data_IF_247093096122
#
_entry.id   IF_247093096122
#
_cell.length_a   1.000
_cell.length_b   1.000
_cell.length_c   1.000
_cell.angle_alpha   90.00
_cell.angle_beta   90.00
_cell.angle_gamma   90.00
#
_symmetry.space_group_name_H-M   'P 1'
#
loop_
_entity.id
_entity.type
_entity.pdbx_description
1 polymer ?
#
# COMPACT_ATOMS: atom_id res chain seq x y z
N UNK A 1 -21.80 6.37 -14.22
CA UNK A 1 -20.33 6.72 -14.22
C UNK A 1 -19.71 5.20 -13.75
N UNK A 2 -19.02 4.93 -14.66
CA UNK A 2 -18.77 3.47 -14.39
C UNK A 2 -17.49 3.56 -13.67
N UNK A 3 -17.45 3.28 -12.33
CA UNK A 3 -16.45 2.88 -11.51
C UNK A 3 -15.35 2.00 -11.77
N UNK A 4 -14.57 2.39 -13.10
CA UNK A 4 -13.74 1.51 -13.44
C UNK A 4 -12.50 1.07 -12.24
N UNK A 5 -12.25 -0.38 -12.13
CA UNK A 5 -11.27 -0.55 -11.13
C UNK A 5 -10.01 -0.06 -11.11
N UNK A 6 -9.86 0.01 -10.07
CA UNK A 6 -8.02 0.30 -10.21
C UNK A 6 -7.25 -0.29 -9.33
N UNK A 7 -6.15 -0.59 -9.78
CA UNK A 7 -5.34 -1.38 -9.02
C UNK A 7 -4.32 -0.50 -8.19
N UNK A 8 -4.19 -0.66 -7.13
CA UNK A 8 -3.16 -0.04 -6.21
C UNK A 8 -1.33 -0.93 -6.50
N UNK A 9 -0.64 -0.44 -6.84
CA UNK A 9 0.58 -0.78 -6.99
C UNK A 9 1.91 -0.24 -6.07
N UNK A 10 2.66 -1.04 -5.72
CA UNK A 10 3.69 -0.36 -5.32
C UNK A 10 4.89 0.20 -5.74
N UNK A 11 5.46 1.67 -5.75
CA UNK A 11 6.85 2.48 -6.53
C UNK A 11 7.62 2.38 -5.41
N UNK A 12 8.98 1.88 -5.61
CA UNK A 12 9.37 1.51 -4.08
C UNK A 12 10.89 2.96 -4.72
N UNK A 13 10.93 2.41 -5.64
CA UNK A 13 12.47 3.46 -5.91
C UNK A 13 12.13 4.55 -7.04
N UNK A 14 12.85 5.93 -6.96
CA UNK A 14 12.94 6.89 -7.82
C UNK A 14 13.23 6.16 -9.30
N UNK A 15 13.76 5.27 -9.63
CA UNK A 15 14.12 4.39 -10.95
C UNK A 15 13.00 4.34 -11.72
N UNK A 16 12.30 3.70 -10.67
CA UNK A 16 10.85 3.16 -11.21
C UNK A 16 9.61 4.22 -11.70
N UNK A 17 9.86 5.40 -10.89
CA UNK A 17 9.21 6.64 -11.11
C UNK A 17 9.57 7.51 -12.27
N UNK A 18 10.38 7.44 -12.88
CA UNK A 18 11.03 7.62 -13.44
C UNK A 18 10.72 6.97 -14.68
N UNK A 19 11.03 5.89 -14.55
CA UNK A 19 10.43 4.54 -15.89
C UNK A 19 8.82 4.89 -16.44
N UNK A 20 8.04 4.98 -15.08
CA UNK A 20 7.06 4.97 -15.27
C UNK A 20 6.30 6.74 -15.55
N UNK A 21 6.85 7.38 -15.43
CA UNK A 21 6.52 9.18 -16.37
C UNK A 21 6.98 9.27 -17.51
N UNK A 22 8.36 8.57 -17.62
CA UNK A 22 8.85 9.03 -18.95
C UNK A 22 8.25 7.74 -19.85
N UNK A 23 8.35 6.51 -19.49
CA UNK A 23 8.24 5.46 -20.09
C UNK A 23 6.44 4.97 -20.75
N UNK A 24 5.45 5.47 -19.41
CA UNK A 24 4.50 5.27 -19.52
C UNK A 24 4.41 3.56 -19.18
N UNK A 25 5.09 2.99 -18.40
CA UNK A 25 4.88 1.90 -17.76
C UNK A 25 5.11 1.19 -16.67
N UNK A 26 4.47 0.17 -15.84
CA UNK A 26 4.60 -0.49 -14.60
C UNK A 26 5.15 -2.07 -15.15
N UNK A 27 5.62 -1.93 -13.81
CA UNK A 27 6.05 -3.75 -13.68
C UNK A 27 5.60 -4.55 -12.20
N UNK A 28 4.93 -5.92 -12.70
CA UNK A 28 5.13 -7.09 -11.46
C UNK A 28 5.16 -8.37 -11.58
N UNK A 29 6.07 -9.12 -10.66
CA UNK A 29 6.63 -10.20 -10.79
C UNK A 29 5.47 -10.96 -11.15
N UNK A 30 5.84 -11.54 -12.25
CA UNK A 30 4.30 -12.50 -12.30
C UNK A 30 3.28 -13.44 -11.04
N UNK A 31 4.91 -13.95 -9.98
CA UNK A 31 4.00 -14.78 -9.30
C UNK A 31 3.44 -14.22 -7.90
N UNK A 32 3.88 -12.91 -8.19
CA UNK A 32 3.04 -11.85 -7.20
C UNK A 32 1.84 -10.81 -7.68
N UNK A 33 1.45 -11.33 -8.72
CA UNK A 33 0.72 -10.55 -9.79
C UNK A 33 -1.14 -10.97 -9.45
N UNK A 34 -1.28 -9.46 -9.29
CA UNK A 34 -3.02 -9.87 -9.32
C UNK A 34 -3.84 -10.43 -10.63
N UNK A 35 -5.00 -11.60 -9.87
CA UNK A 35 -5.89 -12.16 -11.12
C UNK A 35 -7.14 -11.55 -11.46
N UNK A 36 -7.20 -10.34 -10.49
CA UNK A 36 -7.96 -9.09 -11.10
C UNK A 36 -7.43 -8.65 -11.97
N UNK A 37 -8.62 -8.04 -12.91
CA UNK A 37 -8.46 -7.09 -13.70
C UNK A 37 -8.83 -6.14 -13.85
N UNK A 38 -8.01 -4.89 -13.94
CA UNK A 38 -8.07 -3.28 -13.61
C UNK A 38 -8.41 -2.05 -14.85
N UNK A 39 -8.85 -1.11 -14.91
CA UNK A 39 -8.73 -0.25 -16.01
C UNK A 39 -8.27 0.54 -15.76
N UNK A 40 -7.73 1.17 -14.66
CA UNK A 40 -6.82 1.78 -14.33
C UNK A 40 -5.81 1.04 -13.21
N UNK A 41 -4.61 1.58 -12.95
CA UNK A 41 -3.52 1.55 -11.33
C UNK A 41 -3.16 3.39 -10.99
N UNK A 42 -2.96 2.74 -9.58
CA UNK A 42 -2.18 3.99 -9.17
C UNK A 42 -0.91 3.84 -7.92
N UNK A 43 -0.13 4.41 -7.86
CA UNK A 43 1.17 4.05 -7.38
C UNK A 43 1.22 4.33 -6.06
N UNK A 44 1.36 3.44 -5.17
CA UNK A 44 1.80 4.04 -3.42
C UNK A 44 3.19 4.12 -3.68
N UNK A 45 3.52 5.26 -3.37
CA UNK A 45 5.13 5.38 -2.66
C UNK A 45 5.11 5.10 -1.40
N UNK A 46 6.27 4.12 -0.94
CA UNK A 46 6.21 3.36 0.57
C UNK A 46 7.07 5.13 1.54
N UNK A 47 6.48 5.63 2.94
CA UNK A 47 7.77 6.30 3.21
C UNK A 47 9.11 5.89 3.51
N UNK A 48 9.31 7.19 3.70
CA UNK A 48 11.06 7.49 3.38
C UNK A 48 11.39 8.79 4.55
N UNK A 49 12.13 8.50 5.22
CA UNK A 49 12.99 9.37 5.80
C UNK A 49 12.07 10.40 6.57
N UNK A 50 11.38 10.54 7.15
CA UNK A 50 9.93 11.33 8.00
C UNK A 50 8.96 11.91 6.88
N UNK A 51 8.94 11.29 6.02
CA UNK A 51 7.55 11.62 5.09
C UNK A 51 6.90 10.02 5.12
N UNK A 52 5.54 10.84 5.36
CA UNK A 52 4.57 9.69 4.99
C UNK A 52 4.57 8.91 3.31
N UNK A 53 4.43 7.98 3.69
CA UNK A 53 3.58 7.29 2.67
C UNK A 53 3.17 7.63 1.86
N UNK A 54 2.27 7.56 0.15
CA UNK A 54 1.32 8.59 -0.35
C UNK A 54 1.13 7.69 -1.70
N UNK A 55 -0.03 8.12 -2.41
CA UNK A 55 -0.56 7.87 -3.94
C UNK A 55 -0.29 9.38 -4.50
N UNK A 56 0.36 9.56 -5.38
CA UNK A 56 -0.14 10.52 -6.50
C UNK A 56 -0.20 10.47 -7.89
N UNK A 57 0.23 9.83 -7.98
CA UNK A 57 -0.33 8.87 -9.82
C UNK A 57 -1.20 7.96 -9.87
N UNK A 58 -1.35 8.35 -10.94
CA UNK A 58 -2.33 7.16 -11.61
C UNK A 58 -2.19 7.11 -13.02
N UNK A 59 -2.51 6.18 -13.72
CA UNK A 59 -2.86 5.89 -15.13
C UNK A 59 -4.00 4.73 -15.44
N UNK A 60 -4.22 5.37 -16.55
CA UNK A 60 -5.44 4.37 -17.57
C UNK A 60 -4.41 3.37 -18.60
N UNK A 61 -5.04 1.82 -18.03
CA UNK A 61 -4.12 0.24 -18.42
C UNK A 61 -4.56 0.44 -19.68
N UNK A 62 -3.51 0.72 -20.93
CA UNK A 62 -3.38 0.61 -22.14
C UNK A 62 -3.97 -1.21 -22.47
N UNK A 63 -2.36 -1.80 -22.14
CA UNK A 63 -2.49 -3.13 -21.91
C UNK A 63 -1.51 -3.91 -20.97
N UNK A 64 -1.66 -5.30 -20.74
CA UNK A 64 -0.88 -5.70 -20.38
C UNK A 64 -0.22 -6.86 -21.19
N UNK A 65 1.22 -7.00 -20.75
CA UNK A 65 1.97 -8.24 -21.33
C UNK A 65 2.62 -8.50 -20.38
N UNK A 66 3.33 -9.88 -21.22
CA UNK A 66 4.47 -10.71 -20.12
C UNK A 66 5.92 -10.52 -20.76
N UNK A 67 6.61 -10.26 -20.18
CA UNK A 67 8.52 -10.40 -20.50
C UNK A 67 9.04 -10.63 -19.35
N UNK A 68 10.63 -10.70 -19.35
CA UNK A 68 11.67 -10.98 -18.75
C UNK A 68 11.83 -10.08 -18.02
N UNK A 69 12.47 -10.13 -17.13
CA UNK A 69 12.86 -8.90 -16.29
C UNK A 69 13.80 -7.92 -17.05
N UNK A 70 15.18 -8.50 -17.61
CA UNK A 70 16.03 -8.22 -18.80
C UNK A 70 15.46 -8.08 -20.04
N UNK A 71 14.21 -8.06 -19.98
CA UNK A 71 13.70 -6.91 -21.24
C UNK A 71 13.61 -5.84 -21.11
N UNK A 72 12.80 -6.09 -20.41
CA UNK A 72 12.15 -4.31 -19.15
C UNK A 72 13.19 -3.68 -18.58
N UNK A 73 14.34 -3.89 -17.92
CA UNK A 73 15.18 -3.27 -17.77
C UNK A 73 16.94 -3.81 -17.70
N UNK A 74 16.92 -3.52 -19.35
CA UNK A 74 18.38 -3.99 -19.87
C UNK A 74 19.96 -3.93 -19.22
N UNK A 75 19.82 -3.05 -18.53
CA UNK A 75 20.58 -2.02 -17.22
C UNK A 75 21.11 -2.95 -15.71
N UNK A 76 19.87 -3.88 -15.95
CA UNK A 76 20.70 -5.09 -14.45
C UNK A 76 20.82 -6.08 -15.16
N UNK A 77 21.64 -6.59 -15.92
CA UNK A 77 21.40 -8.33 -17.01
C UNK A 77 21.97 -9.20 -15.43
N UNK A 78 22.54 -8.86 -14.85
CA UNK A 78 23.11 -9.51 -13.32
C UNK A 78 21.94 -9.94 -12.16
N UNK A 79 20.89 -9.13 -12.33
CA UNK A 79 19.89 -9.10 -11.59
C UNK A 79 19.40 -10.68 -10.96
N UNK A 80 19.30 -11.16 -9.92
CA UNK A 80 19.21 -12.45 -9.70
C UNK A 80 17.78 -13.43 -10.23
N UNK A 81 16.82 -12.16 -10.08
CA UNK A 81 15.66 -12.27 -11.21
C UNK A 81 15.55 -11.82 -12.62
N UNK A 82 16.78 -11.82 -13.38
CA UNK A 82 16.81 -11.45 -14.53
C UNK A 82 16.17 -12.05 -15.43
N UNK A 83 15.65 -13.07 -15.11
CA UNK A 83 15.01 -14.57 -16.20
C UNK A 83 13.83 -14.32 -15.71
N UNK A 84 13.20 -13.95 -14.69
CA UNK A 84 12.33 -14.00 -14.16
C UNK A 84 10.60 -13.54 -14.59
N UNK A 85 9.52 -13.76 -14.92
CA UNK A 85 8.52 -13.55 -15.61
C UNK A 85 8.08 -12.25 -14.88
N UNK A 86 7.64 -11.35 -15.76
CA UNK A 86 6.87 -10.06 -15.13
C UNK A 86 5.78 -9.78 -15.85
N UNK A 87 4.81 -8.82 -15.40
CA UNK A 87 3.87 -8.07 -16.35
C UNK A 87 4.23 -7.23 -16.36
N UNK A 88 4.47 -6.95 -17.86
CA UNK A 88 4.41 -4.95 -18.21
C UNK A 88 3.13 -4.50 -18.29
N UNK A 89 2.77 -3.37 -17.21
CA UNK A 89 1.11 -2.91 -17.65
C UNK A 89 1.78 -1.63 -18.30
N UNK A 90 1.26 -1.01 -19.80
CA UNK A 90 1.43 0.23 -20.31
C UNK A 90 0.14 0.93 -20.06
N UNK A 91 0.28 1.77 -20.07
CA UNK A 91 -0.72 3.30 -19.57
C UNK A 91 -0.56 4.15 -20.98
N UNK A 92 -1.98 4.75 -20.94
CA UNK A 92 -1.94 5.76 -22.03
C UNK A 92 -1.82 7.13 -21.59
N UNK A 93 -1.76 7.34 -20.72
CA UNK A 93 -1.17 8.71 -19.77
C UNK A 93 -0.73 8.42 -17.99
N UNK A 94 0.01 8.95 -17.61
CA UNK A 94 0.04 8.75 -15.94
C UNK A 94 -0.32 10.58 -15.76
N UNK A 95 -1.01 10.54 -15.18
CA UNK A 95 -2.03 11.85 -14.20
C UNK A 95 -1.60 11.82 -13.14
N UNK A 96 -1.23 13.06 -12.56
CA UNK A 96 -0.57 13.35 -11.11
C UNK A 96 -2.53 13.66 -10.24
N UNK A 97 -2.97 12.96 -9.17
CA UNK A 97 -4.24 13.39 -8.64
C UNK A 97 -3.61 15.25 -7.98
N UNK A 98 -5.28 15.80 -8.03
CA UNK A 98 -5.00 17.22 -7.66
C UNK A 98 -4.42 17.17 -5.80
N UNK A 99 -5.03 16.29 -5.10
CA UNK A 99 -4.79 15.72 -4.09
C UNK A 99 -4.40 14.94 -3.61
N UNK A 100 -2.75 14.22 -3.20
CA UNK A 100 -2.37 12.98 -3.08
C UNK A 100 -2.98 12.40 -1.79
N UNK A 101 -3.36 11.19 -1.86
CA UNK A 101 -3.68 9.98 -0.94
C UNK A 101 -2.94 9.63 0.00
N UNK A 102 -2.57 10.12 1.18
CA UNK A 102 -1.59 10.08 2.33
C UNK A 102 -2.31 8.89 3.44
N UNK A 103 -0.50 8.04 3.57
CA UNK A 103 -0.80 6.65 4.18
C UNK A 103 -0.56 7.19 6.17
N UNK A 104 -1.49 7.65 6.43
CA UNK A 104 -1.22 8.68 7.76
C UNK A 104 -1.43 7.73 9.17
N UNK A 105 -1.81 6.42 8.41
CA UNK A 105 -1.47 5.40 9.28
C UNK A 105 -0.46 4.40 9.55
N UNK A 106 0.75 4.67 8.57
CA UNK A 106 1.73 3.93 8.51
C UNK A 106 1.05 2.28 7.91
N UNK A 107 -0.11 2.49 7.28
CA UNK A 107 -0.68 0.92 6.78
C UNK A 107 0.47 0.35 5.83
N UNK A 108 0.25 -1.22 5.98
CA UNK A 108 1.42 -2.01 4.95
C UNK A 108 0.52 -2.15 3.79
N UNK A 109 1.03 -1.22 2.79
CA UNK A 109 0.14 -1.29 1.34
C UNK A 109 1.23 -3.09 0.80
N UNK A 110 0.53 -3.84 0.10
CA UNK A 110 0.43 -4.68 -0.96
C UNK A 110 -0.21 -4.67 -2.53
N UNK A 111 -1.08 -5.03 -2.88
CA UNK A 111 -1.57 -5.16 -3.98
C UNK A 111 -2.86 -4.74 -3.66
N UNK A 112 -3.82 -3.87 -3.59
CA UNK A 112 -4.70 -3.29 -3.55
C UNK A 112 -5.32 -2.95 -4.95
N UNK A 113 -7.60 -3.54 -4.56
CA UNK A 113 -8.03 -2.78 -5.53
C UNK A 113 -9.24 -1.71 -5.10
N UNK A 114 -9.35 -0.86 -5.56
CA UNK A 114 -10.18 0.27 -5.43
C UNK A 114 -11.09 0.52 -6.40
N UNK A 115 -11.79 1.52 -6.81
CA UNK A 115 -12.43 2.65 -7.60
C UNK A 115 -11.51 3.55 -8.02
N UNK A 116 -11.87 4.21 -9.08
CA UNK A 116 -11.66 5.66 -9.77
C UNK A 116 -12.41 6.35 -9.13
N UNK A 117 -13.39 6.85 -8.60
CA UNK A 117 -14.53 7.72 -7.45
C UNK A 117 -13.73 7.65 -6.49
N UNK A 118 -13.30 6.66 -5.95
CA UNK A 118 -12.68 6.74 -4.51
C UNK A 118 -11.50 6.94 -4.66
N UNK A 119 -10.39 6.39 -5.05
CA UNK A 119 -9.17 7.43 -5.82
C UNK A 119 -9.21 8.54 -5.48
N UNK A 120 -9.96 9.24 -6.60
CA UNK A 120 -10.14 10.74 -7.06
C UNK A 120 -10.95 11.48 -5.66
N UNK A 121 -11.56 10.95 -4.99
CA UNK A 121 -12.05 11.79 -3.90
C UNK A 121 -10.96 11.21 -2.08
N UNK A 122 -10.53 10.06 -2.25
CA UNK A 122 -10.18 9.82 -1.45
C UNK A 122 -8.73 10.95 -0.48
N UNK A 123 -8.69 11.40 0.48
CA UNK A 123 -7.86 12.10 1.58
C UNK A 123 -6.63 11.23 1.89
N UNK A 124 -7.32 9.73 2.75
CA UNK A 124 -6.22 9.07 3.27
C UNK A 124 -6.12 7.59 2.90
N UNK A 125 -5.51 6.70 3.19
CA UNK A 125 -5.28 5.42 2.78
C UNK A 125 -6.35 5.14 2.88
N UNK A 126 -6.59 4.94 4.73
CA UNK A 126 -8.09 4.07 4.73
C UNK A 126 -9.13 4.40 4.15
N UNK A 127 -9.53 5.70 3.86
CA UNK A 127 -10.68 6.04 3.48
C UNK A 127 -10.69 5.59 1.80
N UNK A 128 -9.22 5.36 0.77
CA UNK A 128 -9.17 4.81 -0.18
C UNK A 128 -9.15 3.44 -0.16
N UNK A 129 -8.84 2.33 0.89
CA UNK A 129 -9.60 0.99 0.97
C UNK A 129 -10.35 0.99 1.46
N UNK A 130 -11.90 1.74 2.17
CA UNK A 130 -12.93 1.42 2.70
C UNK A 130 -12.41 1.44 4.26
N UNK A 131 -11.44 0.71 4.78
CA UNK A 131 -10.73 0.62 5.91
C UNK A 131 -11.32 1.70 6.85
N UNK A 132 -12.08 0.92 7.91
CA UNK A 132 -12.50 1.69 9.05
C UNK A 132 -11.28 1.74 10.47
N UNK A 133 -11.12 3.24 10.53
CA UNK A 133 -10.19 3.73 11.22
C UNK A 133 -10.29 3.13 12.91
N UNK A 134 -10.41 1.42 13.45
CA UNK A 134 -11.14 1.48 14.28
C UNK A 134 -9.75 1.51 15.45
N UNK A 135 -8.91 1.10 15.07
CA UNK A 135 -7.44 1.61 16.26
C UNK A 135 -8.00 3.64 16.34
N UNK A 136 -7.75 3.74 15.33
CA UNK A 136 -7.35 5.32 15.72
C UNK A 136 -8.77 6.17 16.78
N UNK A 137 -10.03 5.27 16.12
CA UNK A 137 -11.43 5.49 17.11
C UNK A 137 -10.96 5.19 18.46
N UNK A 138 -10.92 4.13 18.69
CA UNK A 138 -10.38 3.63 20.25
C UNK A 138 -9.33 4.17 20.34
N UNK A 139 -8.08 3.91 20.22
CA UNK A 139 -7.06 5.65 20.33
C UNK A 139 -7.72 6.55 21.07
N UNK A 140 -8.03 7.61 20.14
CA UNK A 140 -8.49 8.54 20.43
C UNK A 140 -9.58 8.67 21.35
N UNK A 141 -10.33 7.71 21.73
CA UNK A 141 -11.58 7.38 22.97
C UNK A 141 -10.69 7.15 24.26
N UNK A 142 -9.65 6.67 24.04
CA UNK A 142 -8.79 6.07 25.09
C UNK A 142 -7.83 7.18 25.79
N UNK A 143 -7.12 8.34 24.82
CA UNK A 143 -6.86 9.25 25.59
C UNK A 143 -7.72 10.84 25.53
N UNK A 144 -8.55 10.86 25.75
CA UNK A 144 -10.02 11.61 25.84
C UNK A 144 -10.07 11.07 27.18
N UNK A 145 -10.31 9.59 27.31
CA UNK A 145 -10.56 9.31 28.72
C UNK A 145 -9.23 9.11 29.83
N UNK A 146 -7.80 9.97 29.59
CA UNK A 146 -6.67 9.64 30.30
C UNK A 146 -6.08 8.08 30.72
N UNK A 147 -6.60 7.49 30.02
CA UNK A 147 -6.42 5.38 30.22
C UNK A 147 -4.79 5.75 29.45
N UNK A 148 -3.87 4.66 30.47
CA UNK A 148 -2.61 4.43 30.22
C UNK A 148 -2.58 3.40 29.45
N UNK A 149 -2.26 3.09 27.93
CA UNK A 149 -2.33 2.16 27.02
C UNK A 149 -0.89 2.39 26.27
N UNK A 150 -0.33 1.36 25.40
CA UNK A 150 0.68 1.30 24.06
C UNK A 150 -0.03 0.94 23.02
N UNK A 151 -0.13 1.65 22.12
CA UNK A 151 -0.12 1.23 21.01
C UNK A 151 0.82 0.43 20.07
N UNK A 152 0.55 -0.03 19.25
CA UNK A 152 1.47 -0.94 18.59
C UNK A 152 2.75 -1.97 19.74
N UNK A 153 2.25 -2.22 20.14
CA UNK A 153 3.19 -2.81 21.94
C UNK A 153 3.54 -3.74 20.92
N UNK A 154 4.96 -4.43 21.23
CA UNK A 154 5.53 -5.10 20.53
C UNK A 154 5.78 -5.99 21.69
N UNK A 155 5.62 -7.73 22.01
CA UNK A 155 6.25 -8.74 23.23
C UNK A 155 6.46 -9.71 22.51
N UNK A 156 7.55 -10.09 23.26
CA UNK A 156 8.65 -11.32 22.73
C UNK A 156 8.85 -12.68 23.42
N UNK A 157 8.15 -13.44 22.80
CA UNK A 157 7.76 -14.34 23.43
C UNK A 157 9.40 -15.56 23.78
N UNK A 158 8.92 -16.04 24.54
CA UNK A 158 9.92 -16.82 25.41
C UNK A 158 10.53 -18.18 24.45
N UNK A 159 10.04 -18.38 23.09
CA UNK A 159 10.10 -19.08 22.00
C UNK A 159 10.88 -18.38 20.65
N UNK A 160 10.75 -16.79 21.21
CA UNK A 160 11.69 -16.21 19.77
C UNK A 160 10.89 -15.08 19.38
N UNK A 161 9.22 -15.94 19.31
CA UNK A 161 8.19 -14.98 18.20
C UNK A 161 7.86 -13.93 18.82
N UNK A 162 7.74 -13.01 18.09
CA UNK A 162 7.62 -11.24 18.33
C UNK A 162 6.28 -11.11 17.54
N UNK A 163 5.17 -10.65 18.74
CA UNK A 163 4.03 -10.19 18.04
C UNK A 163 3.78 -8.66 18.14
N UNK A 164 3.05 -7.55 17.37
CA UNK A 164 3.07 -6.66 17.98
C UNK A 164 1.11 -6.25 17.72
N UNK A 165 0.80 -5.80 19.32
CA UNK A 165 -0.46 -5.66 19.80
C UNK A 165 -1.11 -4.57 19.60
N UNK A 166 -2.13 -4.41 18.77
CA UNK A 166 -2.85 -3.11 18.48
C UNK A 166 -3.43 -2.07 19.93
N UNK A 167 -3.37 -2.76 20.70
CA UNK A 167 -3.43 -1.76 22.43
C UNK A 167 -2.97 -2.89 23.30
N UNK A 168 -1.84 -2.17 24.16
CA UNK A 168 -1.55 -3.15 25.27
C UNK A 168 -2.07 -1.95 26.30
N UNK A 169 -2.60 -2.60 27.34
CA UNK A 169 -2.93 -1.68 29.10
C UNK A 169 -2.19 -2.51 29.91
N UNK A 170 -1.83 -1.91 30.82
CA UNK A 170 -0.59 -1.90 32.35
C UNK A 170 -1.25 -1.68 33.09
N UNK A 171 -2.47 -2.56 34.00
CA UNK A 171 -2.86 -1.99 35.16
C UNK A 171 -2.59 -3.02 36.40
N UNK A 172 -2.81 -2.59 37.53
CA UNK A 172 -2.74 -2.96 38.91
C UNK A 172 -3.10 -4.19 39.14
N UNK A 173 -4.57 -4.60 38.33
CA UNK A 173 -5.37 -5.73 38.15
C UNK A 173 -4.85 -6.73 37.07
N UNK A 174 -3.74 -6.55 36.27
CA UNK A 174 -3.14 -7.30 35.29
C UNK A 174 -3.09 -6.56 33.61
N UNK A 175 -2.59 -7.37 33.10
CA UNK A 175 -2.14 -7.01 31.37
C UNK A 175 -3.86 -7.40 30.63
N UNK A 176 -4.20 -6.75 29.77
CA UNK A 176 -4.81 -6.79 29.01
C UNK A 176 -4.79 -6.07 27.42
N UNK A 177 -4.81 -7.21 26.54
CA UNK A 177 -4.49 -7.02 24.87
C UNK A 177 -5.81 -6.78 24.25
N UNK A 178 -5.97 -5.81 23.64
CA UNK A 178 -6.99 -5.35 22.91
C UNK A 178 -6.45 -5.29 21.19
N UNK A 179 -7.00 -6.01 20.54
CA UNK A 179 -6.94 -6.08 18.86
C UNK A 179 -7.38 -5.98 18.16
N UNK A 180 -7.68 -4.99 17.23
CA UNK A 180 -8.44 -4.10 16.29
C UNK A 180 -8.97 -4.98 14.89
N UNK A 181 -9.40 -5.95 14.84
CA UNK A 181 -10.04 -7.03 13.67
C UNK A 181 -11.48 -5.97 13.13
N UNK A 182 -10.84 -5.78 11.74
CA UNK A 182 -11.82 -5.47 10.50
C UNK A 182 -12.49 -7.03 10.21
N UNK A 183 -13.52 -6.93 9.85
CA UNK A 183 -13.67 -8.24 9.27
C UNK A 183 -13.63 -8.15 7.73
N UNK A 184 -13.16 -9.81 7.39
CA UNK A 184 -12.12 -9.59 6.33
C UNK A 184 -12.92 -9.59 4.70
#
# INVERSE_FOLDING_TARGET
MENGTVLIGVLKSRRDLDILLEKLWYRIPLVYAPKRKAAYAAFYEPEKAGRKGLIRYYGEIKNVETAKRAELIPEEPEHPMAQEPYLRINFHSINRLAKPVINANNMRISFAFTCLSRLLSAKTMAELLGINPIEELIGSGLERRKMLFSREHLVLLRNGRRYRLDFAFFGEKGRLDVECDSEK
#
